data_IF_701381040404
#
_entry.id   IF_701381040404
#
_cell.length_a   1.000
_cell.length_b   1.000
_cell.length_c   1.000
_cell.angle_alpha   90.00
_cell.angle_beta   90.00
_cell.angle_gamma   90.00
#
_symmetry.space_group_name_H-M   'P 1'
#
loop_
_entity.id
_entity.type
_entity.pdbx_description
1 polymer ?
#
# COMPACT_ATOMS: atom_id res chain seq x y z
N UNK A 1 29.76 74.88 -21.06
CA UNK A 1 29.88 75.18 -19.55
C UNK A 1 29.49 73.85 -18.58
N UNK A 2 30.37 72.82 -18.45
CA UNK A 2 30.32 72.25 -16.83
C UNK A 2 29.57 72.68 -15.68
N UNK A 3 29.43 71.58 -15.26
CA UNK A 3 29.93 70.66 -14.92
C UNK A 3 28.65 69.41 -14.30
N UNK A 4 28.67 67.91 -14.59
CA UNK A 4 30.01 67.34 -14.02
C UNK A 4 29.61 66.82 -12.45
N UNK A 5 29.09 65.37 -12.52
CA UNK A 5 28.45 64.51 -11.39
C UNK A 5 28.14 63.39 -11.50
N UNK A 6 29.18 62.83 -11.08
CA UNK A 6 29.35 61.09 -11.30
C UNK A 6 28.89 60.06 -10.03
N UNK A 7 28.22 59.72 -9.68
CA UNK A 7 27.46 58.87 -8.80
C UNK A 7 26.83 57.19 -8.92
N UNK A 8 28.12 56.74 -8.50
CA UNK A 8 27.98 54.77 -8.78
C UNK A 8 27.41 54.89 -7.61
N UNK A 9 26.54 54.22 -7.52
CA UNK A 9 25.44 53.83 -6.10
C UNK A 9 25.61 52.26 -6.80
N UNK A 10 26.13 51.48 -5.85
CA UNK A 10 26.26 49.77 -6.03
C UNK A 10 24.67 49.29 -5.20
N UNK A 11 24.01 48.12 -5.82
CA UNK A 11 23.91 46.96 -4.76
C UNK A 11 22.64 47.46 -3.91
N UNK A 12 21.60 47.09 -4.17
CA UNK A 12 20.09 45.90 -3.30
C UNK A 12 19.54 45.31 -3.70
N UNK A 13 19.45 44.16 -4.27
CA UNK A 13 18.72 43.58 -4.97
C UNK A 13 18.07 42.77 -3.58
N UNK A 14 16.84 42.69 -3.34
CA UNK A 14 16.43 42.02 -2.57
C UNK A 14 16.60 40.24 -2.59
N UNK A 15 17.50 39.90 -1.31
CA UNK A 15 17.92 38.37 -1.03
C UNK A 15 17.23 37.47 -1.71
N UNK A 16 17.30 36.52 -2.30
CA UNK A 16 17.01 35.39 -3.13
C UNK A 16 16.20 34.80 -2.49
N UNK A 17 14.93 34.28 -2.88
CA UNK A 17 13.73 33.52 -2.38
C UNK A 17 14.51 32.34 -2.67
N UNK A 18 14.77 31.74 -1.39
CA UNK A 18 15.71 30.01 -1.26
C UNK A 18 14.55 29.28 -2.17
N UNK A 19 15.04 29.23 -3.41
CA UNK A 19 14.37 28.38 -4.44
C UNK A 19 15.02 27.11 -4.81
N UNK A 20 15.83 26.33 -3.86
CA UNK A 20 16.52 25.15 -4.01
C UNK A 20 15.93 24.20 -3.40
N UNK A 21 15.36 24.24 -1.89
CA UNK A 21 14.77 23.42 -0.79
C UNK A 21 13.30 22.94 -1.20
N UNK A 22 12.46 23.43 -1.73
CA UNK A 22 10.79 23.06 -2.16
C UNK A 22 10.76 21.90 -2.78
N UNK A 23 11.72 21.62 -3.83
CA UNK A 23 11.70 20.48 -4.62
C UNK A 23 11.40 18.98 -3.51
N UNK A 24 12.18 18.88 -3.12
CA UNK A 24 12.58 17.25 -2.50
C UNK A 24 11.43 17.00 -1.36
N UNK A 25 10.72 18.31 -0.28
CA UNK A 25 9.91 18.45 0.28
C UNK A 25 8.10 17.55 -0.14
N UNK A 26 8.06 18.20 -1.89
CA UNK A 26 6.88 18.38 -2.33
C UNK A 26 6.91 16.90 -2.74
N UNK A 27 7.90 16.19 -3.68
CA UNK A 27 7.82 14.93 -3.76
C UNK A 27 7.92 14.16 -2.69
N UNK A 28 8.35 14.56 -1.65
CA UNK A 28 8.08 13.77 -0.69
C UNK A 28 6.70 13.75 0.16
N UNK A 29 5.99 14.88 0.45
CA UNK A 29 4.36 14.64 0.47
C UNK A 29 3.71 13.97 -0.40
N UNK A 30 3.78 13.76 -1.61
CA UNK A 30 3.49 13.26 -2.83
C UNK A 30 3.82 11.19 -2.56
N UNK A 31 4.56 11.19 -2.14
CA UNK A 31 4.89 10.01 -1.04
C UNK A 31 4.21 9.44 -0.33
N UNK A 32 4.54 10.03 0.49
CA UNK A 32 3.75 10.45 2.30
C UNK A 32 2.18 9.82 1.50
N UNK A 33 0.94 10.69 0.59
CA UNK A 33 -0.24 10.50 0.83
C UNK A 33 0.08 9.27 -0.39
N UNK A 34 0.59 8.68 -1.19
CA UNK A 34 0.39 7.09 -1.61
C UNK A 34 0.70 6.39 -1.13
N UNK A 35 2.02 6.10 0.08
CA UNK A 35 1.95 4.83 0.61
C UNK A 35 1.06 5.24 1.44
N UNK A 36 0.35 6.00 2.13
CA UNK A 36 -0.47 6.14 3.13
C UNK A 36 -1.79 5.67 2.60
N UNK A 37 -2.26 6.08 1.57
CA UNK A 37 -3.57 5.84 0.71
C UNK A 37 -3.44 3.87 0.34
N UNK A 38 -2.05 3.15 -0.24
CA UNK A 38 -1.81 2.29 -0.29
C UNK A 38 -1.80 1.37 1.05
N UNK A 39 -1.64 1.62 2.26
CA UNK A 39 -1.16 1.23 3.27
C UNK A 39 -3.16 0.85 3.52
N UNK A 40 -3.57 2.26 3.69
CA UNK A 40 -5.54 1.66 4.13
C UNK A 40 -5.66 1.05 3.47
N UNK A 41 -6.01 1.28 1.95
CA UNK A 41 -6.63 0.19 0.96
C UNK A 41 -6.15 -1.38 1.35
N UNK A 42 -5.34 -1.45 1.75
CA UNK A 42 -5.10 -3.14 2.08
C UNK A 42 -5.60 -3.63 3.90
N UNK A 43 -5.41 -2.40 4.87
CA UNK A 43 -6.13 -3.07 5.95
C UNK A 43 -7.69 -2.27 5.48
N UNK A 44 -8.66 -2.06 4.55
CA UNK A 44 -9.62 -1.89 4.71
C UNK A 44 -9.93 -2.98 3.79
N UNK A 45 -9.26 -3.20 2.68
CA UNK A 45 -9.54 -4.92 2.66
C UNK A 45 -9.61 -6.06 2.95
N UNK A 46 -8.82 -6.07 3.71
CA UNK A 46 -8.15 -7.50 4.30
C UNK A 46 -8.80 -7.41 6.01
N UNK A 47 -7.97 -6.73 6.95
CA UNK A 47 -8.28 -6.60 8.21
C UNK A 47 -9.87 -6.08 8.87
N UNK A 48 -10.34 -5.38 7.87
CA UNK A 48 -11.63 -4.91 8.51
C UNK A 48 -12.55 -5.72 7.43
N UNK A 49 -12.59 -6.29 6.30
CA UNK A 49 -13.16 -7.09 5.75
C UNK A 49 -13.76 -8.27 6.98
N UNK A 50 -15.03 -8.61 7.09
CA UNK A 50 -15.31 -9.31 7.76
C UNK A 50 -15.40 -11.37 7.05
N UNK A 51 -14.91 -10.93 5.90
CA UNK A 51 -15.05 -12.69 5.40
C UNK A 51 -13.75 -13.23 5.41
N UNK A 52 -13.55 -14.11 5.91
CA UNK A 52 -12.65 -14.83 6.51
C UNK A 52 -11.92 -15.95 5.18
N UNK A 53 -10.93 -15.73 4.35
CA UNK A 53 -10.70 -16.32 3.33
C UNK A 53 -9.05 -16.18 3.37
N UNK A 54 -8.41 -17.06 2.32
CA UNK A 54 -7.27 -17.00 2.15
C UNK A 54 -6.34 -15.77 1.15
N UNK A 55 -5.62 -15.23 1.80
CA UNK A 55 -4.61 -14.21 1.00
C UNK A 55 -3.99 -14.42 -0.46
N UNK A 56 -3.42 -15.65 -0.14
CA UNK A 56 -2.60 -16.57 -0.87
C UNK A 56 -2.90 -17.96 -1.23
N UNK A 57 -3.90 -18.49 -1.89
CA UNK A 57 -4.20 -19.79 -2.36
C UNK A 57 -2.47 -20.42 -2.33
N UNK A 58 -1.60 -20.95 -2.11
CA UNK A 58 -0.56 -21.35 -2.11
C UNK A 58 -1.20 -23.14 -2.56
N UNK A 59 -0.16 -23.82 -3.48
CA UNK A 59 -0.40 -24.96 -4.30
C UNK A 59 -0.97 -26.30 -2.91
N UNK A 60 -1.99 -27.41 -3.05
CA UNK A 60 -2.55 -28.10 -2.30
C UNK A 60 -1.38 -28.99 -1.66
N UNK A 61 -0.54 -29.18 -1.75
CA UNK A 61 0.88 -29.87 -1.19
C UNK A 61 1.29 -29.71 -0.07
N UNK A 62 0.90 -28.50 0.11
CA UNK A 62 1.14 -28.13 1.92
C UNK A 62 0.51 -28.88 3.17
N UNK A 63 0.57 -29.54 4.14
CA UNK A 63 0.26 -29.18 5.26
C UNK A 63 -0.67 -28.70 5.91
N UNK A 64 -1.83 -28.27 6.41
CA UNK A 64 -2.39 -26.37 6.93
C UNK A 64 -1.25 -26.14 7.89
N UNK A 65 -0.86 -26.87 8.87
CA UNK A 65 -0.33 -26.35 9.63
C UNK A 65 1.36 -25.57 8.93
N UNK A 66 2.04 -26.48 8.61
CA UNK A 66 3.40 -26.26 7.91
C UNK A 66 3.25 -25.35 6.59
N UNK A 67 2.10 -24.96 6.33
CA UNK A 67 1.77 -23.68 5.65
C UNK A 67 1.87 -22.55 6.76
N UNK A 68 0.95 -22.30 7.73
CA UNK A 68 1.08 -21.96 8.76
C UNK A 68 2.21 -20.95 9.19
N UNK A 69 3.33 -22.08 9.90
CA UNK A 69 4.29 -22.20 10.46
C UNK A 69 5.03 -20.73 9.23
N UNK A 70 5.19 -21.56 8.38
CA UNK A 70 6.16 -20.73 6.81
C UNK A 70 5.42 -19.08 6.99
N UNK A 71 4.24 -19.00 7.23
CA UNK A 71 3.32 -17.66 7.21
C UNK A 71 4.25 -16.52 8.29
N UNK A 72 3.84 -17.61 9.35
CA UNK A 72 4.00 -16.91 10.70
C UNK A 72 5.73 -16.49 10.55
N UNK A 73 7.12 -17.29 10.20
CA UNK A 73 7.98 -17.36 9.84
C UNK A 73 8.69 -16.12 9.28
N UNK A 74 7.76 -15.86 8.04
CA UNK A 74 7.97 -14.96 7.17
C UNK A 74 7.49 -13.43 7.61
N UNK A 75 6.62 -13.47 8.35
CA UNK A 75 5.95 -12.14 8.63
C UNK A 75 6.74 -11.40 9.84
N UNK A 76 7.30 -12.86 10.94
CA UNK A 76 8.06 -12.42 11.76
C UNK A 76 9.37 -11.67 11.29
N UNK A 77 9.93 -11.81 10.06
CA UNK A 77 11.13 -11.55 9.53
C UNK A 77 10.55 -10.16 8.58
N UNK A 78 9.71 -10.27 8.11
CA UNK A 78 8.92 -8.92 7.56
C UNK A 78 8.84 -7.75 8.84
N UNK A 79 8.62 -7.99 10.02
CA UNK A 79 8.48 -7.09 10.95
C UNK A 79 9.61 -6.34 11.54
N UNK A 80 11.03 -7.31 11.54
CA UNK A 80 12.37 -6.43 11.61
C UNK A 80 12.53 -6.05 10.28
N UNK A 81 12.25 -5.98 9.08
CA UNK A 81 12.59 -5.40 8.45
C UNK A 81 11.57 -3.70 8.44
N UNK A 82 10.59 -3.52 8.99
CA UNK A 82 9.81 -2.55 9.15
C UNK A 82 10.40 -1.72 9.76
N UNK A 83 11.26 -2.33 11.32
CA UNK A 83 11.92 -2.20 12.22
C UNK A 83 13.51 -0.96 11.79
N UNK A 84 13.74 -1.61 10.79
CA UNK A 84 14.97 -1.18 10.34
C UNK A 84 14.15 0.05 9.73
N UNK A 85 13.55 -0.66 8.52
CA UNK A 85 12.95 1.30 7.49
C UNK A 85 12.43 2.31 8.79
N UNK A 86 11.95 1.53 10.09
CA UNK A 86 10.86 3.31 10.91
C UNK A 86 12.41 3.94 11.10
N UNK A 87 13.78 3.14 11.50
CA UNK A 87 14.34 3.99 11.94
C UNK A 87 15.63 4.57 11.09
N UNK A 88 15.61 3.86 9.60
CA UNK A 88 16.22 5.12 8.78
C UNK A 88 15.55 5.80 8.37
N UNK A 89 14.23 6.06 8.13
CA UNK A 89 13.56 6.87 7.75
C UNK A 89 13.21 8.40 9.04
N UNK A 90 13.90 7.56 10.33
CA UNK A 90 14.01 9.03 11.42
C UNK A 90 15.31 9.49 11.15
N UNK A 91 16.84 8.61 11.07
CA UNK A 91 17.85 9.00 10.71
C UNK A 91 18.05 10.01 10.07
N UNK A 92 17.37 9.07 8.43
CA UNK A 92 17.51 10.14 7.46
C UNK A 92 16.92 11.61 7.55
N UNK A 93 15.77 11.56 7.81
CA UNK A 93 15.15 13.12 8.08
C UNK A 93 15.45 14.25 9.03
N UNK A 94 16.42 13.30 10.60
CA UNK A 94 17.06 14.34 10.90
C UNK A 94 18.40 15.00 10.57
N UNK A 95 18.83 14.20 9.66
CA UNK A 95 20.42 14.44 8.49
C UNK A 95 19.64 15.57 7.70
N UNK A 96 18.44 15.41 7.44
CA UNK A 96 17.70 16.42 6.20
C UNK A 96 17.52 15.60 4.80
N UNK A 97 17.73 14.29 4.80
CA UNK A 97 17.64 13.74 3.54
C UNK A 97 16.73 13.10 2.93
N UNK A 98 16.16 14.42 2.46
CA UNK A 98 14.26 14.04 2.18
C UNK A 98 14.29 13.15 0.85
N UNK A 99 15.03 12.72 -0.43
CA UNK A 99 15.19 11.83 -0.96
C UNK A 99 15.36 10.15 -0.57
N UNK A 100 16.06 10.17 0.25
CA UNK A 100 16.46 9.20 0.76
C UNK A 100 15.11 8.32 1.57
N UNK A 101 14.89 9.27 2.32
CA UNK A 101 13.44 9.61 3.33
C UNK A 101 12.31 9.03 2.73
N UNK A 102 11.98 9.53 1.04
CA UNK A 102 10.84 9.21 0.02
C UNK A 102 11.43 7.57 -0.36
N UNK A 103 12.50 7.28 -0.83
CA UNK A 103 12.63 6.11 -1.27
C UNK A 103 12.66 4.89 0.06
N UNK A 104 13.06 5.20 1.05
CA UNK A 104 12.70 4.02 2.68
C UNK A 104 11.02 4.18 2.72
N UNK A 105 10.33 5.43 2.29
CA UNK A 105 9.02 5.71 3.22
C UNK A 105 8.18 4.43 1.80
N UNK A 106 8.66 4.68 0.39
CA UNK A 106 8.15 3.41 -0.27
C UNK A 106 8.61 2.39 -0.29
N UNK A 107 9.73 1.66 0.18
CA UNK A 107 10.01 0.36 0.33
C UNK A 107 8.82 0.44 1.79
N UNK A 108 8.97 0.94 2.98
CA UNK A 108 8.02 0.78 4.10
C UNK A 108 6.44 0.65 3.82
N UNK A 109 6.16 1.15 2.84
CA UNK A 109 5.08 0.97 2.24
C UNK A 109 4.59 -0.23 1.97
N UNK A 110 5.42 -0.96 1.00
CA UNK A 110 5.68 -1.77 0.50
C UNK A 110 6.00 -3.36 1.23
N UNK A 111 6.22 -3.11 2.17
CA UNK A 111 7.04 -4.23 3.83
C UNK A 111 5.65 -4.50 4.39
N UNK A 112 4.71 -3.14 4.83
CA UNK A 112 3.47 -3.26 5.06
C UNK A 112 2.06 -3.86 5.05
N UNK A 113 2.13 -3.54 2.77
CA UNK A 113 1.32 -4.57 2.70
C UNK A 113 1.66 -5.85 2.45
N UNK A 114 2.91 -6.16 2.07
CA UNK A 114 3.44 -7.44 2.03
C UNK A 114 2.95 -8.00 3.70
N UNK A 115 3.28 -7.33 4.38
CA UNK A 115 2.65 -7.70 6.34
C UNK A 115 1.71 -7.95 6.32
N UNK A 116 0.68 -6.89 6.13
CA UNK A 116 -0.79 -6.64 6.13
C UNK A 116 -1.11 -8.53 5.27
N UNK A 117 -1.18 -8.33 3.65
CA UNK A 117 -1.43 -9.62 3.09
C UNK A 117 -0.87 -11.11 3.96
N UNK A 118 0.30 -11.56 4.35
CA UNK A 118 0.55 -12.23 5.01
C UNK A 118 0.10 -12.73 6.65
N UNK A 119 0.03 -11.59 7.22
CA UNK A 119 -0.78 -11.85 8.74
C UNK A 119 -2.50 -12.20 8.39
N UNK A 120 -2.92 -11.41 7.30
CA UNK A 120 -3.88 -11.59 6.94
C UNK A 120 -4.25 -13.36 6.58
N UNK A 121 -3.36 -14.27 5.78
CA UNK A 121 -3.22 -14.81 5.34
C UNK A 121 -2.98 -15.98 6.77
N UNK A 122 -2.12 -16.06 7.58
CA UNK A 122 -2.03 -16.35 8.99
C UNK A 122 -2.99 -16.63 9.49
N UNK A 123 -3.59 -15.57 9.89
CA UNK A 123 -5.02 -15.65 10.82
C UNK A 123 -6.13 -16.53 10.42
N UNK A 124 -6.28 -16.45 8.94
CA UNK A 124 -6.81 -17.50 7.91
C UNK A 124 -6.81 -19.18 8.40
N UNK A 125 -5.26 -19.33 8.04
CA UNK A 125 -4.53 -20.73 8.70
C UNK A 125 -5.07 -21.19 9.82
N UNK A 126 -4.75 -19.89 10.73
CA UNK A 126 -4.41 -20.25 12.10
C UNK A 126 -6.42 -20.38 12.96
N UNK A 127 -7.04 -19.67 12.43
CA UNK A 127 -8.48 -20.04 12.61
C UNK A 127 -9.17 -20.76 11.94
N UNK A 128 -8.61 -21.65 10.73
CA UNK A 128 -9.33 -22.65 9.98
C UNK A 128 -8.57 -24.25 10.34
N UNK A 129 -7.56 -23.92 11.67
CA UNK A 129 -7.38 -24.85 12.17
C UNK A 129 -7.91 -25.55 13.16
N UNK A 130 -8.32 -24.41 13.80
CA UNK A 130 -9.30 -24.72 15.10
C UNK A 130 -10.33 -25.92 14.96
N UNK A 131 -10.44 -26.49 15.66
CA UNK A 131 -11.56 -27.80 15.72
C UNK A 131 -13.34 -27.03 15.50
N UNK A 132 -13.67 -27.17 14.61
CA UNK A 132 -15.39 -27.06 14.34
C UNK A 132 -15.14 -25.91 12.71
N UNK A 133 -13.73 -25.51 12.90
CA UNK A 133 -14.12 -24.28 12.12
C UNK A 133 -14.38 -25.22 10.42
N UNK A 134 -14.46 -24.63 9.33
CA UNK A 134 -14.25 -25.10 7.73
C UNK A 134 -13.77 -24.44 7.15
N UNK A 135 -13.25 -24.49 6.10
CA UNK A 135 -12.11 -24.08 4.92
C UNK A 135 -13.20 -23.34 4.53
N UNK A 136 -12.62 -21.93 3.74
CA UNK A 136 -13.24 -21.25 2.47
C UNK A 136 -13.59 -22.24 1.13
N UNK A 137 -14.64 -22.02 0.63
CA UNK A 137 -14.54 -22.34 -0.74
C UNK A 137 -14.30 -21.04 -1.71
N UNK A 138 -12.97 -21.41 -2.34
CA UNK A 138 -12.83 -20.48 -3.80
C UNK A 138 -13.42 -20.40 -4.72
N UNK A 139 -13.73 -18.91 -5.10
CA UNK A 139 -14.47 -18.94 -6.30
C UNK A 139 -13.64 -18.65 -7.41
N UNK A 140 -14.46 -18.25 -8.59
CA UNK A 140 -13.73 -18.31 -10.02
C UNK A 140 -12.52 -17.23 -9.83
N UNK A 141 -12.82 -16.17 -8.92
CA UNK A 141 -11.99 -15.06 -8.72
C UNK A 141 -11.75 -15.23 -7.17
N UNK A 142 -10.49 -14.32 -7.02
CA UNK A 142 -9.62 -14.00 -5.68
C UNK A 142 -10.36 -12.44 -6.09
N UNK A 143 -11.19 -12.12 -5.33
CA UNK A 143 -11.52 -10.53 -4.83
C UNK A 143 -10.44 -9.48 -4.57
N UNK A 144 -9.87 -9.90 -3.59
CA UNK A 144 -9.15 -9.35 -3.13
C UNK A 144 -7.80 -8.75 -4.16
N UNK A 145 -7.45 -9.57 -4.71
CA UNK A 145 -6.56 -9.32 -5.58
C UNK A 145 -6.78 -8.60 -7.16
N UNK A 146 -7.94 -9.12 -7.62
CA UNK A 146 -9.12 -8.35 -8.78
C UNK A 146 -8.89 -6.60 -8.02
N UNK A 147 -9.22 -6.50 -7.04
CA UNK A 147 -10.03 -5.59 -5.95
C UNK A 147 -8.50 -4.93 -6.08
N UNK A 148 -7.26 -5.15 -5.37
CA UNK A 148 -6.30 -4.29 -5.54
C UNK A 148 -5.47 -3.90 -6.72
N UNK A 149 -5.41 -4.86 -7.68
CA UNK A 149 -5.21 -4.45 -9.10
C UNK A 149 -5.91 -3.32 -9.88
N UNK A 150 -7.03 -3.37 -9.32
CA UNK A 150 -8.00 -2.26 -9.88
C UNK A 150 -7.65 -0.84 -9.13
N UNK A 151 -7.60 -0.74 -7.95
CA UNK A 151 -7.06 0.26 -7.56
C UNK A 151 -5.63 0.92 -7.76
N UNK A 152 -4.54 -0.36 -8.09
CA UNK A 152 -3.49 -0.03 -8.66
C UNK A 152 -3.49 0.72 -10.01
N UNK A 153 -4.19 0.21 -10.54
CA UNK A 153 -4.50 0.77 -12.32
C UNK A 153 -5.14 2.35 -11.85
N UNK A 154 -5.84 2.36 -11.13
CA UNK A 154 -6.37 3.94 -10.95
C UNK A 154 -5.59 4.64 -10.26
N UNK A 155 -4.63 4.37 -9.79
CA UNK A 155 -3.64 5.10 -9.09
C UNK A 155 -2.76 5.73 -10.29
N UNK A 156 -1.97 4.46 -10.76
CA UNK A 156 -1.73 4.75 -11.96
C UNK A 156 -1.94 5.64 -13.07
N UNK A 157 -3.02 5.55 -13.50
CA UNK A 157 -3.93 6.56 -14.13
C UNK A 157 -3.72 7.76 -13.86
N UNK A 158 -4.23 7.80 -12.09
CA UNK A 158 -4.25 9.04 -11.51
C UNK A 158 -3.32 10.11 -11.80
N UNK A 159 -1.64 9.51 -11.86
CA UNK A 159 -0.65 10.30 -11.85
C UNK A 159 -0.66 10.30 -13.25
N UNK A 160 -0.74 10.30 -14.22
CA UNK A 160 -0.78 10.67 -15.72
C UNK A 160 -1.97 12.21 -15.54
N UNK A 161 -2.20 11.97 -15.05
CA UNK A 161 -3.70 13.33 -14.68
C UNK A 161 -3.26 14.31 -13.92
N UNK A 162 -2.48 13.73 -12.98
CA UNK A 162 -2.33 15.23 -11.63
C UNK A 162 -0.72 15.50 -11.69
N UNK A 163 0.37 14.68 -12.07
CA UNK A 163 1.66 15.09 -12.04
C UNK A 163 1.85 16.18 -13.25
N UNK A 164 2.60 17.02 -12.99
CA UNK A 164 3.05 18.79 -14.17
C UNK A 164 3.58 17.82 -15.32
N UNK A 165 3.87 18.13 -16.10
CA UNK A 165 4.60 17.52 -17.64
C UNK A 165 6.20 17.48 -17.28
N UNK A 166 6.50 18.64 -16.53
CA UNK A 166 8.12 19.00 -15.84
C UNK A 166 7.98 17.50 -14.98
N UNK A 167 7.12 17.26 -14.41
CA UNK A 167 7.96 15.95 -13.22
C UNK A 167 7.45 14.59 -14.30
N UNK A 168 6.59 14.81 -15.37
CA UNK A 168 6.58 13.38 -15.90
C UNK A 168 7.70 13.04 -16.44
N UNK A 169 8.87 12.81 -15.84
CA UNK A 169 10.22 11.89 -16.56
C UNK A 169 9.63 10.65 -17.11
N UNK A 170 11.05 10.35 -17.83
CA UNK A 170 10.93 9.05 -18.44
C UNK A 170 10.87 7.90 -17.71
N UNK A 171 11.56 8.22 -16.89
CA UNK A 171 11.71 6.79 -15.72
C UNK A 171 10.47 6.78 -14.88
N UNK A 172 9.99 7.75 -14.72
CA UNK A 172 8.50 7.92 -13.70
C UNK A 172 7.52 7.36 -15.15
N UNK A 173 6.96 7.50 -16.43
CA UNK A 173 6.94 6.99 -17.65
C UNK A 173 6.62 5.43 -17.48
N UNK A 174 8.19 5.02 -17.58
CA UNK A 174 8.12 3.80 -17.62
C UNK A 174 7.34 3.06 -16.53
N UNK A 175 7.50 3.29 -15.20
CA UNK A 175 7.16 3.01 -14.12
C UNK A 175 5.99 2.89 -14.41
N UNK A 176 5.24 4.07 -14.49
CA UNK A 176 3.69 3.90 -14.91
C UNK A 176 3.46 3.00 -15.59
N UNK A 177 3.86 2.68 -17.01
CA UNK A 177 3.40 1.55 -17.68
C UNK A 177 3.48 0.51 -17.76
N UNK A 178 5.05 -0.14 -16.32
CA UNK A 178 5.03 -1.27 -16.26
C UNK A 178 4.10 -1.73 -14.86
N UNK A 179 4.09 -0.53 -14.52
CA UNK A 179 2.56 -1.08 -13.36
C UNK A 179 1.19 -1.37 -13.72
N UNK A 180 0.84 -0.49 -14.66
CA UNK A 180 -0.19 -0.94 -15.13
C UNK A 180 -0.47 -2.07 -16.35
N UNK A 181 0.64 -2.35 -17.12
CA UNK A 181 0.83 -3.52 -17.70
C UNK A 181 0.69 -4.94 -16.63
N UNK A 182 1.54 -4.69 -15.59
CA UNK A 182 1.68 -5.72 -14.46
C UNK A 182 0.21 -6.15 -13.85
N UNK A 183 -0.44 -5.21 -13.77
CA UNK A 183 -1.99 -5.30 -13.04
C UNK A 183 -2.71 -5.60 -14.07
N UNK A 184 -2.64 -5.18 -15.44
CA UNK A 184 -3.59 -5.77 -16.46
C UNK A 184 -3.27 -7.34 -16.62
N UNK A 185 -1.92 -7.64 -16.61
CA UNK A 185 -1.24 -9.46 -16.83
C UNK A 185 -2.68 -9.93 -15.48
N UNK A 186 -2.28 -9.45 -14.41
CA UNK A 186 -2.94 -10.17 -13.29
C UNK A 186 -4.92 -10.19 -13.50
N UNK A 187 -5.07 -9.32 -14.16
CA UNK A 187 -6.52 -9.37 -14.23
C UNK A 187 -7.04 -10.25 -15.45
N UNK A 188 -6.40 -10.22 -16.46
CA UNK A 188 -6.35 -11.00 -17.41
C UNK A 188 -6.19 -12.57 -17.21
N UNK A 189 -5.27 -12.56 -16.70
CA UNK A 189 -4.68 -14.53 -16.07
C UNK A 189 -5.89 -14.79 -15.46
N UNK A 190 -6.78 -13.76 -13.99
CA UNK A 190 -7.26 -14.15 -13.15
C UNK A 190 -9.35 -14.47 -14.06
N UNK A 191 -9.49 -13.60 -15.05
CA UNK A 191 -10.42 -13.31 -15.78
C UNK A 191 -10.39 -14.88 -16.98
N UNK A 192 -9.17 -14.79 -17.36
CA UNK A 192 -9.19 -16.51 -18.19
C UNK A 192 -9.48 -17.34 -17.49
N UNK A 193 -8.85 -17.67 -16.27
CA UNK A 193 -9.48 -18.67 -15.25
C UNK A 193 -10.37 -19.11 -15.19
N UNK A 194 -11.12 -17.63 -14.86
CA UNK A 194 -12.31 -17.48 -14.32
C UNK A 194 -13.47 -17.63 -15.36
N UNK A 195 -12.77 -17.90 -16.56
CA UNK A 195 -13.85 -17.97 -18.09
C UNK A 195 -13.93 -19.57 -18.32
N UNK A 196 -12.45 -19.77 -18.13
CA UNK A 196 -12.35 -21.36 -18.23
C UNK A 196 -13.37 -22.34 -17.23
N UNK A 197 -13.41 -21.97 -16.19
CA UNK A 197 -14.24 -22.51 -15.23
C UNK A 197 -15.45 -22.08 -14.96
N UNK A 198 -15.79 -21.14 -15.24
CA UNK A 198 -17.68 -20.90 -15.22
C UNK A 198 -18.13 -22.01 -16.35
N UNK A 199 -19.20 -22.15 -15.60
CA UNK A 199 -20.85 -22.66 -16.44
C UNK A 199 -21.63 -22.47 -16.73
N UNK A 200 -21.55 -20.78 -16.82
CA UNK A 200 -22.22 -19.86 -17.70
C UNK A 200 -22.03 -19.78 -18.81
N UNK A 201 -22.72 -20.05 -19.98
CA UNK A 201 -22.02 -19.44 -21.31
C UNK A 201 -21.59 -17.57 -21.81
N UNK A 202 -22.84 -17.31 -20.38
CA UNK A 202 -22.95 -15.69 -20.78
C UNK A 202 -21.30 -15.58 -20.15
N UNK A 203 -21.27 -15.55 -19.09
CA UNK A 203 -20.32 -15.28 -17.97
C UNK A 203 -18.87 -15.70 -18.40
N UNK A 204 -19.16 -16.60 -19.46
CA UNK A 204 -17.69 -17.07 -20.04
C UNK A 204 -17.33 -16.19 -21.07
N UNK A 205 -18.32 -15.51 -22.22
CA UNK A 205 -18.21 -14.52 -23.01
C UNK A 205 -17.50 -13.30 -22.21
N UNK A 206 -18.70 -13.71 -21.26
CA UNK A 206 -18.49 -11.81 -20.82
C UNK A 206 -17.02 -11.29 -20.19
N UNK A 207 -16.55 -12.46 -19.58
CA UNK A 207 -14.64 -12.32 -19.11
C UNK A 207 -13.74 -12.21 -20.42
N UNK A 208 -14.29 -12.69 -21.83
CA UNK A 208 -13.83 -12.87 -22.95
C UNK A 208 -13.83 -11.27 -23.09
N UNK A 209 -14.71 -10.47 -23.08
CA UNK A 209 -15.08 -9.38 -23.81
C UNK A 209 -14.67 -8.51 -22.56
N UNK A 210 -14.50 -8.62 -21.38
CA UNK A 210 -14.39 -7.65 -20.27
C UNK A 210 -12.48 -7.82 -20.89
N UNK A 211 -11.82 -8.85 -20.74
CA UNK A 211 -10.22 -8.85 -21.19
C UNK A 211 -10.21 -7.74 -22.50
N UNK A 212 -10.67 -8.58 -23.44
CA UNK A 212 -10.38 -7.65 -24.54
C UNK A 212 -10.61 -6.26 -24.68
N UNK A 213 -12.21 -5.48 -23.60
CA UNK A 213 -12.48 -3.88 -23.94
C UNK A 213 -11.06 -3.30 -22.99
N UNK A 214 -10.45 -4.31 -22.00
CA UNK A 214 -9.85 -3.36 -21.22
C UNK A 214 -8.10 -3.39 -22.09
N UNK A 215 -7.91 -4.92 -22.72
CA UNK A 215 -6.62 -4.63 -23.33
C UNK A 215 -6.35 -3.64 -24.32
N UNK A 216 -7.88 -3.16 -25.06
CA UNK A 216 -7.29 -2.40 -26.57
C UNK A 216 -7.78 -0.94 -25.36
N UNK A 217 -8.11 -0.87 -24.61
CA UNK A 217 -8.07 0.63 -24.00
C UNK A 217 -6.86 0.52 -23.44
N UNK A 218 -5.66 -0.06 -22.70
CA UNK A 218 -4.73 -0.66 -22.64
C UNK A 218 -3.67 0.31 -23.91
N UNK A 219 -3.74 -0.37 -24.76
CA UNK A 219 -3.00 -0.26 -25.41
C UNK A 219 -3.13 1.29 -26.37
N UNK A 220 -4.32 1.87 -26.32
CA UNK A 220 -4.31 3.09 -26.62
C UNK A 220 -4.09 3.89 -25.70
N UNK A 221 -4.03 4.00 -24.36
CA UNK A 221 -3.58 4.87 -23.58
C UNK A 221 -1.35 4.20 -23.21
N UNK A 222 -1.43 3.34 -23.63
CA UNK A 222 0.37 2.91 -23.87
C UNK A 222 0.99 3.50 -25.17
N UNK A 223 0.21 3.80 -26.06
CA UNK A 223 0.45 4.70 -27.09
C UNK A 223 0.59 6.15 -27.04
N UNK A 224 -0.32 6.44 -26.21
CA UNK A 224 -0.11 8.17 -25.46
C UNK A 224 1.07 8.10 -24.67
N UNK A 225 1.04 7.59 -23.79
CA UNK A 225 2.19 7.63 -22.67
C UNK A 225 3.82 7.09 -23.43
N UNK A 226 3.87 6.18 -24.74
CA UNK A 226 5.03 6.62 -25.51
C UNK A 226 5.03 7.63 -26.28
N UNK A 227 3.95 8.63 -26.89
CA UNK A 227 4.20 9.57 -27.21
C UNK A 227 4.66 11.12 -26.69
N UNK A 228 4.06 10.83 -25.49
CA UNK A 228 4.17 11.67 -23.93
C UNK A 228 6.19 11.57 -24.01
N UNK A 229 6.72 10.47 -23.99
CA UNK A 229 8.09 9.87 -23.78
C UNK A 229 8.96 10.48 -24.70
N UNK A 230 8.21 10.72 -26.13
CA UNK A 230 9.14 10.46 -27.05
C UNK A 230 9.32 12.51 -27.80
N UNK A 231 8.04 13.01 -27.15
CA UNK A 231 7.64 13.99 -27.93
C UNK A 231 6.79 14.80 -26.70
N UNK A 232 7.37 15.29 -25.32
CA UNK A 232 7.01 16.15 -24.28
C UNK A 232 6.20 17.46 -24.53
N UNK A 233 4.98 17.20 -24.27
CA UNK A 233 3.92 18.82 -24.39
C UNK A 233 2.73 18.57 -23.87
N UNK A 234 2.05 19.44 -23.46
CA UNK A 234 0.54 19.82 -22.88
C UNK A 234 -0.07 18.89 -23.56
N UNK A 235 -0.12 18.90 -24.81
CA UNK A 235 -1.08 18.14 -25.83
C UNK A 235 -0.67 16.79 -26.11
N UNK A 236 0.12 16.21 -25.55
CA UNK A 236 0.54 14.51 -25.27
C UNK A 236 0.28 14.56 -23.96
N UNK A 237 0.41 14.94 -22.98
CA UNK A 237 0.13 14.98 -21.35
C UNK A 237 -1.48 14.64 -21.43
N UNK A 238 -2.27 15.81 -21.83
CA UNK A 238 -3.96 15.68 -22.01
C UNK A 238 -4.24 14.80 -22.62
N UNK A 239 -3.83 14.17 -24.01
CA UNK A 239 -4.15 13.10 -24.82
C UNK A 239 -4.07 11.42 -23.49
N UNK A 240 -2.78 11.69 -22.75
CA UNK A 240 -2.69 10.53 -21.92
C UNK A 240 -3.55 10.62 -20.72
N UNK A 241 -4.50 11.75 -20.13
CA UNK A 241 -5.43 12.23 -19.42
C UNK A 241 -7.04 11.79 -19.75
N UNK A 242 -7.09 11.75 -21.22
CA UNK A 242 -8.31 11.66 -21.72
C UNK A 242 -7.91 10.09 -22.17
N UNK A 243 -7.32 9.30 -22.64
CA UNK A 243 -6.54 8.05 -22.92
C UNK A 243 -6.99 7.24 -21.01
N UNK A 244 -6.80 7.58 -20.20
CA UNK A 244 -6.67 7.04 -19.52
C UNK A 244 -7.93 6.86 -18.60
N UNK A 245 -9.19 7.29 -18.95
CA UNK A 245 -10.77 7.47 -18.84
C UNK A 245 -11.31 6.13 -19.22
N UNK A 246 -11.36 5.65 -20.76
CA UNK A 246 -11.59 4.29 -21.13
C UNK A 246 -10.83 3.04 -20.00
N UNK A 247 -9.69 3.16 -20.10
CA UNK A 247 -8.88 2.26 -19.21
C UNK A 247 -9.42 2.10 -18.01
N UNK A 248 -9.49 2.58 -17.03
CA UNK A 248 -10.52 2.62 -15.96
C UNK A 248 -11.74 2.31 -15.89
N UNK A 249 -12.37 2.74 -16.72
CA UNK A 249 -13.79 2.22 -16.82
C UNK A 249 -13.82 0.77 -17.29
N UNK A 250 -13.18 0.53 -17.90
CA UNK A 250 -12.80 -1.06 -18.60
C UNK A 250 -12.42 -1.88 -17.49
N UNK A 251 -11.61 -1.59 -16.91
CA UNK A 251 -11.24 -2.66 -15.41
C UNK A 251 -11.91 -1.99 -14.38
N UNK A 252 -13.00 -1.13 -14.28
CA UNK A 252 -13.75 -1.12 -13.17
C UNK A 252 -15.31 -2.11 -13.91
N UNK A 253 -15.38 -2.32 -14.52
CA UNK A 253 -16.17 -3.05 -15.69
C UNK A 253 -15.91 -4.49 -15.26
N UNK A 254 -15.03 -4.64 -15.50
CA UNK A 254 -14.54 -6.14 -15.56
C UNK A 254 -14.50 -6.76 -13.91
N UNK A 255 -13.98 -5.97 -13.63
CA UNK A 255 -13.27 -5.86 -12.15
C UNK A 255 -15.20 -6.14 -10.86
N UNK A 256 -15.95 -5.27 -11.38
CA UNK A 256 -17.17 -5.42 -10.71
C UNK A 256 -18.44 -6.37 -11.33
N UNK A 257 -17.85 -7.08 -12.49
CA UNK A 257 -18.96 -8.11 -13.05
C UNK A 257 -17.64 -9.39 -12.76
N UNK A 258 -16.88 -9.56 -12.56
CA UNK A 258 -15.74 -10.32 -12.06
C UNK A 258 -15.75 -10.72 -10.20
N UNK A 259 -16.53 -9.81 -9.41
CA UNK A 259 -16.85 -9.86 -7.88
C UNK A 259 -18.19 -9.92 -7.74
N UNK A 260 -19.29 -10.13 -8.52
CA UNK A 260 -20.86 -10.42 -8.08
C UNK A 260 -20.41 -11.80 -7.28
N UNK A 261 -21.70 -11.90 -6.76
CA UNK A 261 -21.58 -12.84 -5.26
C UNK A 261 -21.84 -14.37 -5.45
N UNK A 262 -21.80 -14.99 -7.01
CA UNK A 262 -21.80 -15.92 -7.53
C UNK A 262 -20.96 -16.67 -7.95
N UNK A 263 -20.04 -15.68 -7.74
CA UNK A 263 -17.85 -16.22 -8.68
C UNK A 263 -17.39 -16.20 -7.21
N UNK A 264 -18.08 -15.67 -5.94
CA UNK A 264 -16.96 -15.47 -4.81
C UNK A 264 -16.61 -16.62 -4.50
N UNK A 265 -17.45 -17.82 -4.36
CA UNK A 265 -17.58 -19.19 -3.57
C UNK A 265 -17.91 -18.66 -2.30
N UNK A 266 -17.76 -19.38 -1.05
CA UNK A 266 -17.70 -19.12 0.38
C UNK A 266 -16.99 -19.30 1.14
N UNK A 267 -16.99 -17.58 2.02
CA UNK A 267 -15.95 -17.68 3.01
C UNK A 267 -15.68 -18.82 3.93
N UNK A 268 -14.92 -18.73 4.94
CA UNK A 268 -14.75 -20.03 6.42
C UNK A 268 -15.89 -19.73 6.81
N UNK A 269 -16.17 -20.83 7.32
CA UNK A 269 -17.41 -20.66 8.64
C UNK A 269 -16.05 -21.12 10.10
N UNK A 270 -16.16 -19.93 10.80
CA UNK A 270 -15.62 -19.93 11.88
C UNK A 270 -16.03 -20.09 13.30
N UNK A 271 -16.47 -20.82 14.33
CA UNK A 271 -16.28 -20.78 15.53
C UNK A 271 -16.05 -20.12 16.59
N UNK A 272 -16.35 -19.51 17.59
CA UNK A 272 -16.17 -18.59 18.44
C UNK A 272 -14.28 -18.61 18.49
N UNK A 273 -13.41 -20.04 18.77
CA UNK A 273 -12.41 -19.86 19.00
C UNK A 273 -11.53 -19.22 17.90
N UNK A 274 -11.78 -19.85 16.63
CA UNK A 274 -11.05 -19.66 15.65
C UNK A 274 -11.16 -18.37 15.15
N UNK A 275 -12.58 -17.40 15.43
CA UNK A 275 -12.84 -16.18 15.27
C UNK A 275 -11.89 -15.14 16.44
N UNK A 276 -11.75 -15.63 17.32
CA UNK A 276 -10.51 -15.37 18.39
C UNK A 276 -9.07 -15.37 18.09
N UNK A 277 -9.19 -16.33 17.66
CA UNK A 277 -7.45 -16.26 17.05
C UNK A 277 -7.50 -15.41 15.69
N UNK A 278 -8.03 -15.61 14.94
CA UNK A 278 -8.58 -14.43 13.70
C UNK A 278 -8.12 -13.04 14.34
N UNK A 279 -9.43 -12.52 14.85
CA UNK A 279 -8.67 -11.17 15.41
C UNK A 279 -7.72 -10.95 16.35
N UNK A 280 -7.48 -12.02 17.42
CA UNK A 280 -5.76 -11.20 17.63
C UNK A 280 -5.06 -10.74 16.90
N UNK A 281 -4.83 -12.11 15.93
CA UNK A 281 -3.57 -11.69 14.58
C UNK A 281 -4.08 -10.56 13.97
N UNK A 282 -5.81 -10.41 13.24
CA UNK A 282 -5.70 -8.89 12.26
C UNK A 282 -5.54 -7.99 13.57
N UNK A 283 -5.65 -8.47 14.95
CA UNK A 283 -5.94 -6.91 15.68
C UNK A 283 -4.71 -6.57 15.56
N UNK A 284 -3.43 -7.31 15.74
CA UNK A 284 -1.98 -6.93 15.76
C UNK A 284 -1.38 -6.73 14.56
N UNK A 285 -1.83 -7.26 13.33
CA UNK A 285 -1.58 -6.56 12.19
C UNK A 285 -2.40 -5.24 11.73
N UNK A 286 -3.66 -4.65 11.95
CA UNK A 286 -4.15 -3.38 12.40
C UNK A 286 -3.07 -2.62 13.25
N UNK A 287 -2.87 -3.10 14.24
CA UNK A 287 -1.73 -1.98 15.29
C UNK A 287 -0.71 -1.38 14.18
N UNK A 288 -0.47 -2.54 13.25
CA UNK A 288 0.93 -2.05 12.85
C UNK A 288 0.94 -1.54 11.78
N UNK A 289 -0.12 -1.49 10.52
CA UNK A 289 -0.25 -0.87 9.78
C UNK A 289 -0.83 1.13 10.06
N UNK A 290 -1.85 0.67 11.02
CA UNK A 290 -2.21 2.04 11.53
C UNK A 290 -1.44 2.84 12.58
N UNK A 291 0.09 2.36 13.35
CA UNK A 291 0.97 3.18 13.38
C UNK A 291 2.09 3.96 12.04
N UNK A 292 2.07 2.50 11.06
CA UNK A 292 2.65 3.28 10.12
C UNK A 292 2.08 4.16 9.22
N UNK A 293 0.28 4.33 9.47
CA UNK A 293 0.05 5.43 7.93
C UNK A 293 -0.05 6.66 9.50
N UNK A 294 -0.03 6.46 10.99
CA UNK A 294 0.27 8.25 11.47
C UNK A 294 2.06 8.30 11.59
N UNK A 295 2.59 7.52 11.09
CA UNK A 295 4.28 7.87 11.27
C UNK A 295 4.24 8.57 9.62
N UNK A 296 3.76 7.82 8.35
CA UNK A 296 3.66 8.70 7.34
C UNK A 296 3.00 9.90 7.73
N UNK A 297 2.00 9.87 7.66
CA UNK A 297 1.21 11.22 8.51
C UNK A 297 2.34 12.51 8.99
N UNK A 298 2.87 11.88 10.21
CA UNK A 298 3.51 12.74 10.94
C UNK A 298 5.10 13.57 9.88
N UNK A 299 5.21 12.65 8.88
CA UNK A 299 6.54 12.92 7.96
C UNK A 299 5.57 13.69 7.23
N UNK A 300 4.80 13.79 6.64
CA UNK A 300 4.15 14.98 5.95
C UNK A 300 4.13 16.02 6.66
N UNK A 301 3.42 15.97 7.84
CA UNK A 301 2.76 17.55 8.16
C UNK A 301 4.33 18.22 8.90
N UNK A 302 5.62 17.46 9.28
CA UNK A 302 6.96 17.75 8.75
C UNK A 302 7.72 18.54 7.69
N UNK A 303 7.09 18.04 6.50
CA UNK A 303 7.69 18.48 5.25
C UNK A 303 6.79 19.36 4.96
N UNK A 304 5.74 19.99 5.30
CA UNK A 304 4.85 21.03 4.95
C UNK A 304 5.29 22.32 6.10
N UNK A 305 6.20 22.10 7.24
CA UNK A 305 6.36 23.23 8.07
C UNK A 305 7.61 23.83 7.83
N UNK A 306 7.99 24.71 7.93
CA UNK A 306 9.51 25.38 7.88
C UNK A 306 10.10 24.92 9.28
N UNK A 307 11.06 24.54 9.43
CA UNK A 307 12.58 24.34 10.77
C UNK A 307 12.19 25.58 11.87
N UNK A 308 11.64 26.71 11.78
CA UNK A 308 11.49 27.95 12.44
C UNK A 308 9.70 27.89 13.18
N UNK A 309 9.24 26.96 12.94
CA UNK A 309 8.24 26.76 13.32
C UNK A 309 8.18 26.10 15.09
N UNK A 310 7.74 27.02 15.84
CA UNK A 310 7.44 26.82 16.87
C UNK A 310 7.06 24.91 17.53
N UNK A 311 6.43 24.71 16.28
CA UNK A 311 5.79 23.76 16.69
C UNK A 311 6.39 22.29 16.28
N UNK A 312 7.83 22.50 15.34
CA UNK A 312 8.88 21.66 15.21
C UNK A 312 8.92 20.40 15.97
N UNK A 313 9.38 20.69 17.51
CA UNK A 313 9.40 19.98 18.27
C UNK A 313 8.53 18.84 18.37
N UNK A 314 6.82 19.41 18.26
CA UNK A 314 6.18 18.56 18.48
C UNK A 314 5.78 17.55 17.69
N UNK A 315 5.96 17.81 16.06
CA UNK A 315 5.85 17.02 15.00
C UNK A 315 6.93 15.96 15.14
N UNK A 316 8.30 16.36 15.82
CA UNK A 316 9.39 15.47 15.89
C UNK A 316 9.04 14.55 17.03
N UNK A 317 8.20 14.98 17.93
CA UNK A 317 7.92 13.68 19.21
C UNK A 317 6.60 13.16 19.27
N UNK A 318 5.70 13.57 17.62
CA UNK A 318 4.84 12.92 17.42
C UNK A 318 5.18 11.50 16.55
N UNK A 319 6.11 12.10 16.06
CA UNK A 319 6.88 10.80 14.98
C UNK A 319 8.00 9.80 15.38
N UNK A 320 8.08 10.59 16.60
CA UNK A 320 9.07 9.44 17.46
C UNK A 320 7.94 8.39 18.22
N UNK A 321 6.66 9.63 18.68
CA UNK A 321 5.83 8.05 19.38
C UNK A 321 5.59 7.57 17.72
N UNK A 322 5.15 7.57 17.15
CA UNK A 322 4.51 6.92 16.05
C UNK A 322 5.47 6.09 15.82
N UNK A 323 6.72 5.63 15.79
CA UNK A 323 8.26 5.21 15.54
C UNK A 323 7.81 3.94 16.14
N UNK A 324 7.58 4.37 18.15
CA UNK A 324 7.23 3.40 19.21
C UNK A 324 6.23 2.86 18.46
N UNK A 325 5.14 3.18 18.67
CA UNK A 325 4.08 2.26 18.34
C UNK A 325 3.95 1.14 16.96
N UNK A 326 5.29 1.98 16.17
CA UNK A 326 5.16 0.25 15.20
C UNK A 326 5.83 -0.81 15.11
N UNK A 327 7.07 -0.11 16.38
CA UNK A 327 7.63 -0.93 17.05
C UNK A 327 6.95 -2.40 17.96
N UNK A 328 5.71 -1.54 18.48
CA UNK A 328 4.52 -1.96 19.65
C UNK A 328 4.16 -3.18 18.84
N UNK A 329 3.39 -2.65 17.59
CA UNK A 329 2.66 -3.30 16.49
C UNK A 329 3.35 -4.21 16.26
N UNK A 330 4.33 -4.34 16.07
CA UNK A 330 5.19 -5.49 15.66
C UNK A 330 5.20 -6.36 16.53
N UNK A 331 5.56 -6.23 17.96
CA UNK A 331 5.80 -7.05 19.09
C UNK A 331 4.58 -7.78 19.33
N UNK A 332 3.27 -6.80 19.32
CA UNK A 332 1.91 -7.29 19.76
C UNK A 332 2.03 -8.73 18.60
N UNK A 333 1.85 -8.11 17.15
CA UNK A 333 1.68 -8.98 15.87
C UNK A 333 2.40 -10.43 16.09
N UNK A 334 3.78 -9.81 16.55
CA UNK A 334 4.84 -11.62 16.97
C UNK A 334 3.92 -12.16 18.16
N UNK A 335 3.66 -11.69 19.02
CA UNK A 335 3.13 -12.48 20.18
C UNK A 335 1.39 -13.30 19.48
N UNK A 336 0.62 -12.21 19.09
CA UNK A 336 -0.78 -13.01 18.21
C UNK A 336 -0.39 -13.80 17.69
N UNK A 337 0.98 -14.58 16.58
CA UNK A 337 0.80 -15.47 15.63
C UNK A 337 1.77 -16.19 16.80
N UNK A 338 2.12 -16.48 18.16
CA UNK A 338 3.04 -17.59 18.58
C UNK A 338 1.64 -18.43 19.58
N UNK A 339 1.15 -17.21 19.57
CA UNK A 339 0.20 -17.53 21.14
C UNK A 339 -0.80 -17.87 20.99
N UNK A 340 -1.99 -17.53 19.28
CA UNK A 340 -3.00 -17.32 19.12
C UNK A 340 -3.75 -16.90 19.54
N UNK A 341 -3.77 -16.22 20.17
CA UNK A 341 -4.72 -15.42 21.15
C UNK A 341 -3.85 -13.40 21.23
N UNK A 342 -4.78 -12.65 22.13
CA UNK A 342 -4.68 -11.47 22.51
C UNK A 342 -3.64 -11.26 23.20
N UNK A 343 -2.40 -10.70 23.14
CA UNK A 343 -2.15 -10.09 23.78
C UNK A 343 -2.90 -9.05 25.20
N UNK A 344 -3.74 -8.88 25.13
CA UNK A 344 -4.58 -7.98 25.90
C UNK A 344 -5.88 -8.71 26.79
N UNK A 345 -5.89 -9.76 26.33
CA UNK A 345 -6.21 -10.65 27.14
C UNK A 345 -5.69 -11.73 28.39
N UNK A 346 -4.34 -11.47 28.33
CA UNK A 346 -3.31 -12.23 29.44
C UNK A 346 -3.73 -11.07 31.00
N UNK A 347 -4.13 -12.02 31.85
CA UNK A 347 -3.80 -11.27 33.30
C UNK A 347 -2.93 -10.55 33.26
N UNK A 348 -2.44 -9.61 34.24
CA UNK A 348 -1.28 -8.94 34.45
C UNK A 348 -0.06 -9.50 35.06
N UNK A 349 1.01 -10.51 34.46
CA UNK A 349 2.08 -11.36 35.39
C UNK A 349 2.26 -10.28 36.67
N UNK A 350 1.37 -10.74 37.74
CA UNK A 350 1.90 -10.10 38.66
C UNK A 350 3.26 -10.59 39.03
N UNK A 351 4.16 -10.31 38.71
CA UNK A 351 5.20 -9.76 40.00
C UNK A 351 5.51 -9.55 40.86
N UNK A 352 6.12 -10.37 42.29
CA UNK A 352 5.72 -10.19 43.43
C UNK A 352 4.87 -10.85 44.60
N UNK A 353 5.04 -11.55 45.12
CA UNK A 353 5.15 -11.92 46.21
C UNK A 353 5.97 -12.63 46.90
N UNK A 354 7.27 -12.56 47.14
CA UNK A 354 8.63 -13.04 48.55
C UNK A 354 7.47 -13.14 49.16
N UNK A 355 7.43 -14.22 49.95
CA UNK A 355 6.57 -14.69 51.34
C UNK A 355 7.93 -15.66 51.93
N UNK A 356 8.78 -15.10 52.30
CA UNK A 356 9.69 -15.88 53.63
C UNK A 356 8.54 -15.92 54.76
N UNK A 357 8.02 -16.28 55.58
CA UNK A 357 9.25 -16.69 56.92
C UNK A 357 10.37 -17.33 56.78
#
# INVERSE_FOLDING_TARGET
>A
MASGGSGSARSSLPAGVALGGSQPRKKLQSICEQCKAKMQLVADLLLLSSEPRPVHPESPSSQLGEAFEKCRDTVIARTKGLSILTHDVQSQLNMGRFAEVGDSLQEMGDLVVSLVELSAHAAYLAAVEVPGSHAALPGLVDRYRVTRCRHEVEQSCALLRTVPLQDLTPQLLLEISQNVSKNLKILTDASVAASEKSRDKFAKEQFKLGVKCMSTSATALLACVKEVKTSPGELSRNRCALFSGPLVQAVHALVGFATEPQFLGKAAVLNQEGKAVQTAILGGAMSVVSACVLLTQCLRDITQHSDSSSKMTDYKDRLRSSACAVSDGCNLLSQALRERSSPRTLPPVHSNSVKSP
#
